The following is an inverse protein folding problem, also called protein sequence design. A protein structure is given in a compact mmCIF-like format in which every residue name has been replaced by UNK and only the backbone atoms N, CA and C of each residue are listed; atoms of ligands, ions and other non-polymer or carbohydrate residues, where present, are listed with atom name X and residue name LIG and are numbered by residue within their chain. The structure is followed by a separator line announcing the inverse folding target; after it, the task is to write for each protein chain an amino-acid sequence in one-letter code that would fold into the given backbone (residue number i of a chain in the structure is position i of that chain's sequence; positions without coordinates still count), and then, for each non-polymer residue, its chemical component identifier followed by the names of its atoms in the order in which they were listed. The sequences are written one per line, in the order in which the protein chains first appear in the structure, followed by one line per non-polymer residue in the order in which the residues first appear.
data_IF_448300347785
#
_entry.id   IF_448300347785
#
_cell.length_a   1.000
_cell.length_b   1.000
_cell.length_c   1.000
_cell.angle_alpha   90.00
_cell.angle_beta   90.00
_cell.angle_gamma   90.00
#
_symmetry.space_group_name_H-M   'P 1'
#
loop_
_entity.id
_entity.type
_entity.pdbx_description
1 polymer ?
#
# COMPACT_ATOMS: atom_id res chain seq x y z
N UNK A 1 -30.43 10.18 30.45
CA UNK A 1 -29.05 10.58 31.02
C UNK A 1 -28.32 10.28 29.26
N UNK A 2 -27.42 11.71 29.17
CA UNK A 2 -27.14 11.68 27.73
C UNK A 2 -25.94 10.98 26.82
N UNK A 3 -25.83 10.55 25.51
CA UNK A 3 -24.68 10.04 25.19
C UNK A 3 -23.77 10.53 25.13
N UNK A 4 -22.05 10.31 25.85
CA UNK A 4 -21.03 11.18 25.54
C UNK A 4 -20.67 10.90 24.16
N UNK A 5 -20.63 11.69 23.10
CA UNK A 5 -19.96 12.02 21.66
C UNK A 5 -18.29 11.78 22.34
N UNK A 6 -17.53 10.95 21.36
CA UNK A 6 -16.27 11.03 21.21
C UNK A 6 -16.20 11.14 19.48
N UNK A 7 -15.67 12.58 19.13
CA UNK A 7 -15.52 13.07 17.64
C UNK A 7 -13.79 12.52 17.52
N UNK A 8 -13.58 11.28 17.35
CA UNK A 8 -12.79 10.59 16.57
C UNK A 8 -12.41 10.98 14.79
N UNK A 9 -11.59 12.16 14.93
CA UNK A 9 -11.06 13.09 13.64
C UNK A 9 -10.32 11.79 12.65
N UNK A 10 -10.78 11.63 11.41
CA UNK A 10 -9.90 10.66 10.53
C UNK A 10 -9.08 11.36 10.63
N UNK A 11 -7.81 10.50 10.80
CA UNK A 11 -6.42 10.60 10.48
C UNK A 11 -5.85 10.97 8.95
N UNK A 12 -5.53 12.39 8.08
CA UNK A 12 -5.69 13.11 7.27
C UNK A 12 -4.33 11.89 5.92
N UNK A 13 -5.05 10.85 5.46
CA UNK A 13 -4.49 9.68 4.69
C UNK A 13 -4.33 10.50 3.18
N UNK A 14 -4.26 12.07 3.19
CA UNK A 14 -4.36 12.61 2.06
C UNK A 14 -2.89 13.73 1.52
N UNK A 15 -2.13 13.71 2.79
CA UNK A 15 -1.30 14.80 2.68
C UNK A 15 -0.07 14.27 2.00
N UNK A 16 0.42 13.14 2.52
CA UNK A 16 1.58 12.39 1.77
C UNK A 16 1.76 12.42 0.30
N UNK A 17 0.72 11.97 -0.54
CA UNK A 17 0.51 12.05 -2.17
C UNK A 17 0.05 13.20 -3.07
N UNK A 18 -0.09 14.79 -1.57
CA UNK A 18 -0.24 15.48 -2.34
C UNK A 18 0.56 17.13 -2.29
N UNK A 19 1.69 16.63 -0.87
CA UNK A 19 3.12 17.03 -0.77
C UNK A 19 3.73 16.63 -2.06
N UNK A 20 3.91 15.65 -2.66
CA UNK A 20 4.94 14.95 -3.65
C UNK A 20 3.74 15.40 -5.37
N UNK A 21 2.86 15.81 -5.44
CA UNK A 21 2.08 16.27 -6.35
C UNK A 21 2.81 17.90 -6.54
N UNK A 22 2.63 19.08 -5.79
CA UNK A 22 3.26 20.21 -5.40
C UNK A 22 4.93 20.57 -5.36
N UNK A 23 5.34 19.63 -4.80
CA UNK A 23 7.04 19.62 -5.12
C UNK A 23 7.31 19.14 -6.46
N UNK A 24 7.03 18.17 -7.43
CA UNK A 24 7.00 18.10 -8.92
C UNK A 24 6.59 19.07 -9.48
N UNK A 25 5.19 20.01 -9.46
CA UNK A 25 4.77 20.99 -9.76
C UNK A 25 5.76 22.02 -9.90
N UNK A 26 6.26 22.36 -8.64
CA UNK A 26 7.48 23.47 -8.69
C UNK A 26 8.95 23.21 -9.55
N UNK A 27 9.52 22.16 -9.32
CA UNK A 27 10.65 21.41 -9.89
C UNK A 27 9.85 21.93 -11.79
N UNK A 28 8.58 21.65 -12.22
CA UNK A 28 8.63 21.87 -13.25
C UNK A 28 8.32 23.24 -14.21
N UNK A 29 8.30 23.95 -12.86
CA UNK A 29 7.90 25.48 -13.13
C UNK A 29 9.47 26.01 -13.05
N UNK A 30 10.06 25.62 -12.27
CA UNK A 30 11.93 26.29 -12.08
C UNK A 30 12.19 25.56 -13.56
N UNK A 31 12.19 24.33 -13.89
CA UNK A 31 12.71 23.86 -15.48
C UNK A 31 11.98 24.83 -16.26
N UNK A 32 11.16 25.25 -16.44
CA UNK A 32 10.32 25.75 -17.61
C UNK A 32 10.67 26.95 -17.86
N UNK A 33 11.41 28.12 -16.19
CA UNK A 33 11.82 29.09 -16.32
C UNK A 33 13.43 29.31 -16.49
N UNK A 34 13.86 28.22 -16.39
CA UNK A 34 15.03 27.60 -16.95
C UNK A 34 15.63 27.55 -18.05
N UNK A 35 14.24 26.73 -19.22
CA UNK A 35 14.14 26.59 -20.33
C UNK A 35 14.22 27.97 -21.29
N UNK A 36 13.27 28.70 -20.68
CA UNK A 36 12.99 29.82 -21.13
C UNK A 36 14.18 31.43 -20.88
N UNK A 37 15.04 30.99 -19.92
CA UNK A 37 16.24 31.97 -19.85
C UNK A 37 17.40 31.66 -21.05
N UNK A 38 17.00 30.21 -20.85
CA UNK A 38 18.44 29.89 -21.88
C UNK A 38 17.93 30.01 -23.36
N UNK A 39 16.94 30.16 -23.78
CA UNK A 39 16.28 29.97 -24.84
C UNK A 39 16.17 32.13 -25.69
N UNK A 40 16.33 32.52 -24.33
CA UNK A 40 15.99 34.24 -24.62
C UNK A 40 17.67 35.03 -24.97
N UNK A 41 18.85 34.20 -24.57
CA UNK A 41 20.10 34.40 -25.04
C UNK A 41 20.13 33.72 -26.23
N UNK A 42 20.34 34.43 -27.79
CA UNK A 42 19.90 33.72 -29.29
C UNK A 42 21.19 33.23 -29.38
N UNK A 43 21.31 31.31 -29.04
CA UNK A 43 22.14 30.62 -29.07
C UNK A 43 21.28 29.59 -29.48
N UNK A 44 22.16 28.74 -30.65
CA UNK A 44 21.04 27.41 -30.73
C UNK A 44 20.90 26.13 -29.71
N UNK A 45 21.85 26.39 -28.75
CA UNK A 45 21.71 25.56 -27.68
C UNK A 45 20.88 25.82 -26.59
N UNK A 46 20.27 26.80 -26.43
CA UNK A 46 18.64 27.40 -25.88
C UNK A 46 17.63 26.78 -26.56
N UNK A 47 17.70 26.81 -27.97
CA UNK A 47 16.58 26.46 -28.59
C UNK A 47 16.84 24.75 -28.44
N UNK A 48 17.59 24.37 -28.72
CA UNK A 48 17.69 22.71 -28.82
C UNK A 48 17.28 22.27 -27.23
N UNK A 49 17.39 23.64 -26.16
CA UNK A 49 17.26 22.84 -24.52
C UNK A 49 15.52 23.13 -24.86
N UNK A 50 14.81 23.90 -25.16
CA UNK A 50 13.46 23.87 -25.63
C UNK A 50 12.88 22.98 -25.97
N UNK A 51 13.30 22.61 -27.31
CA UNK A 51 13.12 21.55 -27.87
C UNK A 51 13.10 19.95 -27.19
N UNK A 52 13.93 19.61 -26.40
CA UNK A 52 14.12 18.31 -25.79
C UNK A 52 13.13 18.52 -24.68
N UNK A 53 13.27 19.85 -23.84
CA UNK A 53 12.60 19.77 -23.38
C UNK A 53 10.89 19.66 -23.02
N UNK A 54 10.53 20.47 -24.36
CA UNK A 54 9.02 20.17 -25.01
C UNK A 54 8.78 18.59 -25.22
N UNK A 55 9.42 17.98 -25.60
CA UNK A 55 9.65 16.69 -26.18
C UNK A 55 9.62 15.85 -24.79
N UNK A 56 10.76 15.74 -24.00
CA UNK A 56 10.24 14.99 -23.33
C UNK A 56 8.87 15.35 -22.06
N UNK A 57 8.22 16.61 -22.23
CA UNK A 57 6.88 17.47 -21.67
C UNK A 57 6.15 16.28 -22.00
N UNK A 58 5.94 16.08 -23.45
CA UNK A 58 5.03 15.32 -24.24
C UNK A 58 4.51 14.05 -23.31
N UNK A 59 6.26 13.69 -24.07
CA UNK A 59 6.10 12.08 -23.65
C UNK A 59 5.58 11.95 -22.08
N UNK A 60 5.99 12.85 -21.00
CA UNK A 60 5.75 12.50 -19.70
C UNK A 60 4.25 12.62 -19.54
N UNK A 61 3.82 13.71 -20.42
CA UNK A 61 2.21 13.96 -19.93
C UNK A 61 1.34 12.96 -21.27
N UNK A 62 1.86 12.32 -22.12
CA UNK A 62 0.82 11.15 -22.57
C UNK A 62 1.55 9.90 -21.41
N UNK A 63 2.78 9.23 -21.35
CA UNK A 63 2.73 8.32 -20.17
C UNK A 63 1.53 8.39 -18.73
N UNK A 64 1.66 9.61 -18.33
CA UNK A 64 0.39 9.94 -17.56
C UNK A 64 -1.03 9.77 -18.03
N UNK A 65 -1.34 10.37 -19.22
CA UNK A 65 -2.66 10.39 -19.02
C UNK A 65 -3.25 8.98 -19.82
N UNK A 66 -1.64 8.04 -20.46
CA UNK A 66 -2.39 6.76 -20.79
C UNK A 66 -2.43 6.22 -19.61
N UNK A 67 -1.03 6.19 -18.68
CA UNK A 67 -1.70 5.29 -17.04
C UNK A 67 -3.38 5.42 -16.51
N UNK A 68 -3.08 7.11 -16.50
CA UNK A 68 -4.00 7.52 -15.55
C UNK A 68 -5.62 6.79 -16.56
N UNK A 69 -5.99 6.61 -17.77
CA UNK A 69 -6.70 6.53 -18.57
C UNK A 69 -6.96 4.93 -18.23
N UNK A 70 -5.36 3.79 -18.69
CA UNK A 70 -5.43 2.49 -18.31
C UNK A 70 -5.69 2.29 -16.95
N UNK A 71 -5.53 3.08 -15.98
CA UNK A 71 -5.96 2.58 -14.22
C UNK A 71 -7.45 2.79 -14.31
N UNK A 72 -8.32 3.85 -15.05
CA UNK A 72 -9.73 4.02 -15.13
C UNK A 72 -10.48 3.05 -15.53
N UNK A 73 -9.83 2.60 -16.88
CA UNK A 73 -10.78 1.52 -17.49
C UNK A 73 -10.50 -0.13 -16.89
N UNK A 74 -9.20 -0.25 -16.19
CA UNK A 74 -9.01 -1.22 -15.16
C UNK A 74 -10.30 -1.65 -14.40
N UNK A 75 -10.11 -0.13 -13.37
CA UNK A 75 -11.23 -0.04 -12.33
C UNK A 75 -12.15 -0.10 -12.59
N UNK A 76 -12.78 0.54 -14.44
CA UNK A 76 -13.99 0.29 -14.53
C UNK A 76 -14.71 -1.96 -15.11
N UNK A 77 -13.09 -2.24 -15.87
CA UNK A 77 -13.15 -3.54 -16.01
C UNK A 77 -13.04 -4.58 -15.25
N UNK A 78 -12.89 -3.91 -13.99
CA UNK A 78 -12.63 -5.01 -13.12
C UNK A 78 -14.03 -4.66 -11.93
N UNK A 79 -14.56 -3.63 -11.92
CA UNK A 79 -15.91 -3.77 -11.75
C UNK A 79 -17.58 -4.73 -12.66
N UNK A 80 -16.76 -4.05 -13.24
CA UNK A 80 -18.01 -4.81 -14.75
C UNK A 80 -17.23 -6.41 -14.63
N UNK A 81 -16.27 -6.71 -14.18
CA UNK A 81 -16.04 -8.14 -14.26
C UNK A 81 -16.47 -9.09 -12.80
N UNK A 82 -16.19 -8.05 -12.06
CA UNK A 82 -16.79 -8.23 -10.62
C UNK A 82 -18.62 -8.39 -10.41
N UNK A 83 -19.55 -7.31 -11.03
CA UNK A 83 -21.11 -7.57 -11.44
C UNK A 83 -20.89 -8.34 -12.95
N UNK A 84 -19.84 -8.68 -13.64
CA UNK A 84 -20.67 -9.88 -14.66
C UNK A 84 -19.72 -11.62 -14.13
N UNK A 85 -18.84 -11.59 -13.43
CA UNK A 85 -18.53 -12.72 -12.61
C UNK A 85 -19.19 -12.87 -11.03
N UNK A 86 -20.56 -12.52 -11.22
CA UNK A 86 -21.61 -12.58 -9.97
C UNK A 86 -20.72 -13.87 -9.42
N UNK A 87 -20.08 -13.50 -8.41
CA UNK A 87 -19.36 -14.69 -6.91
C UNK A 87 -17.95 -14.95 -7.59
N UNK A 88 -17.19 -14.60 -8.38
CA UNK A 88 -16.28 -15.99 -9.21
C UNK A 88 -14.88 -15.86 -8.73
N UNK A 89 -14.07 -15.02 -8.51
CA UNK A 89 -12.93 -14.41 -8.31
C UNK A 89 -12.09 -13.75 -7.52
N UNK A 90 -12.96 -13.86 -6.35
CA UNK A 90 -11.93 -13.57 -5.12
C UNK A 90 -12.52 -15.10 -4.32
N UNK A 91 -11.30 -15.71 -4.09
CA UNK A 91 -11.79 -16.79 -3.44
C UNK A 91 -12.84 -16.64 -1.98
N UNK A 92 -13.54 -18.02 -2.02
CA UNK A 92 -14.90 -17.50 -1.27
C UNK A 92 -14.44 -17.46 0.00
N UNK A 93 -14.93 -16.22 0.68
CA UNK A 93 -14.56 -15.84 2.22
C UNK A 93 -14.04 -14.88 2.51
N UNK A 94 -13.45 -14.05 1.64
CA UNK A 94 -12.99 -12.87 2.32
C UNK A 94 -13.25 -11.44 1.90
N UNK A 95 -14.05 -10.84 2.58
CA UNK A 95 -14.49 -9.39 2.18
C UNK A 95 -13.19 -8.49 2.59
N UNK A 96 -13.14 -7.55 1.53
CA UNK A 96 -11.98 -6.91 1.18
C UNK A 96 -11.81 -6.11 2.13
N UNK A 97 -12.77 -6.16 3.40
CA UNK A 97 -12.66 -5.70 4.96
C UNK A 97 -11.89 -6.32 5.79
N UNK A 98 -12.65 -8.02 5.71
CA UNK A 98 -11.36 -8.99 6.36
C UNK A 98 -10.42 -9.51 6.35
N UNK A 99 -10.09 -9.27 4.76
CA UNK A 99 -8.73 -9.29 4.73
C UNK A 99 -7.45 -7.92 4.71
N UNK A 100 -8.68 -7.15 4.65
CA UNK A 100 -7.13 -5.74 5.70
C UNK A 100 -7.33 -5.90 7.33
N UNK A 101 -8.46 -6.41 7.37
CA UNK A 101 -8.15 -6.66 8.99
C UNK A 101 -7.10 -7.36 9.79
N UNK A 102 -7.10 -9.26 8.53
CA UNK A 102 -6.13 -9.96 9.15
C UNK A 102 -4.73 -9.42 8.69
N UNK A 103 -4.78 -8.47 7.91
CA UNK A 103 -3.13 -8.06 7.25
C UNK A 103 -2.88 -7.47 8.31
N UNK A 104 -3.41 -6.31 8.84
CA UNK A 104 -3.20 -5.20 10.53
C UNK A 104 -2.64 -6.36 11.59
N UNK A 105 -3.46 -7.37 11.54
CA UNK A 105 -3.52 -8.30 12.55
C UNK A 105 -1.78 -9.02 12.46
N UNK A 106 -1.78 -9.64 11.23
CA UNK A 106 -0.70 -10.23 10.92
C UNK A 106 0.76 -9.39 11.30
N UNK A 107 0.14 -8.26 10.55
CA UNK A 107 1.34 -7.02 10.97
C UNK A 107 2.03 -7.05 12.09
N UNK A 108 1.02 -6.29 13.11
CA UNK A 108 1.18 -6.78 14.53
C UNK A 108 1.55 -8.02 14.83
N UNK A 109 1.14 -9.05 14.66
CA UNK A 109 1.80 -10.55 15.03
C UNK A 109 3.63 -10.33 14.68
N UNK A 110 3.78 -10.35 13.45
CA UNK A 110 5.15 -10.10 13.25
C UNK A 110 6.02 -8.79 13.48
N UNK A 111 5.46 -7.87 14.27
CA UNK A 111 6.35 -6.96 14.95
C UNK A 111 6.09 -7.66 16.54
N UNK A 112 5.61 -8.26 16.69
CA UNK A 112 5.80 -8.82 18.57
C UNK A 112 7.03 -10.15 18.20
N UNK A 113 6.98 -10.86 17.29
CA UNK A 113 8.14 -11.75 17.35
C UNK A 113 9.31 -10.98 17.03
N UNK A 114 9.71 -9.55 16.13
CA UNK A 114 11.04 -8.55 16.37
C UNK A 114 10.75 -8.22 17.40
N UNK A 115 10.48 -7.84 18.62
CA UNK A 115 10.50 -7.04 19.47
C UNK A 115 11.27 -8.65 20.74
N UNK A 116 10.28 -9.70 20.67
CA UNK A 116 10.94 -10.75 21.40
C UNK A 116 12.00 -11.30 21.19
N UNK A 117 12.28 -11.22 19.62
CA UNK A 117 13.96 -11.71 19.22
C UNK A 117 14.73 -10.75 19.66
N UNK A 118 14.78 -9.76 20.05
CA UNK A 118 15.47 -8.49 20.56
C UNK A 118 15.69 -8.98 21.98
N UNK A 119 14.56 -8.81 22.80
CA UNK A 119 14.43 -9.65 24.02
C UNK A 119 15.39 -10.75 24.34
N UNK A 120 15.24 -11.87 23.12
CA UNK A 120 16.62 -12.91 23.47
C UNK A 120 18.02 -12.35 23.42
N UNK A 121 18.20 -11.89 22.37
CA UNK A 121 19.54 -11.51 22.04
C UNK A 121 20.03 -10.26 22.96
N UNK A 122 19.63 -10.26 24.06
CA UNK A 122 19.79 -8.94 24.98
C UNK A 122 19.71 -9.55 26.18
N UNK A 123 19.03 -10.78 26.29
CA UNK A 123 19.27 -11.68 27.40
C UNK A 123 20.14 -13.08 27.06
N UNK A 124 20.54 -13.42 26.09
CA UNK A 124 21.09 -14.55 26.05
C UNK A 124 22.86 -14.80 27.00
N UNK A 125 22.78 -15.82 27.72
CA UNK A 125 23.46 -15.74 28.68
C UNK A 125 23.79 -14.87 29.60
N UNK A 126 22.92 -14.19 30.25
CA UNK A 126 22.29 -13.31 31.28
C UNK A 126 21.32 -13.70 31.79
N UNK A 127 20.39 -14.30 31.45
CA UNK A 127 18.53 -14.45 32.04
C UNK A 127 18.14 -15.13 31.01
N UNK A 128 18.38 -16.52 31.27
CA UNK A 128 17.80 -17.67 30.51
C UNK A 128 16.04 -17.90 30.38
N UNK A 129 15.55 -17.75 31.97
CA UNK A 129 14.46 -17.45 32.41
C UNK A 129 13.29 -16.16 31.37
N UNK A 130 13.98 -15.35 31.24
CA UNK A 130 13.72 -14.22 29.96
C UNK A 130 13.63 -14.58 28.74
N UNK A 131 14.72 -15.56 28.21
CA UNK A 131 14.92 -16.29 26.83
C UNK A 131 13.77 -16.93 26.47
N UNK A 132 13.30 -17.97 27.79
CA UNK A 132 12.56 -18.67 27.35
C UNK A 132 11.31 -18.45 27.34
N UNK A 133 10.82 -17.53 28.00
CA UNK A 133 9.85 -16.19 28.26
C UNK A 133 9.41 -16.04 26.91
N UNK A 134 10.43 -15.22 26.25
CA UNK A 134 10.31 -14.66 24.54
C UNK A 134 10.57 -15.82 24.17
N UNK A 135 10.82 -17.18 23.61
CA UNK A 135 10.88 -18.20 22.73
C UNK A 135 9.16 -18.30 23.18
N UNK A 136 8.66 -18.58 24.43
CA UNK A 136 7.64 -18.91 24.28
C UNK A 136 6.29 -18.04 23.52
N UNK A 137 6.32 -16.82 23.96
CA UNK A 137 5.93 -15.82 22.76
C UNK A 137 5.88 -15.54 21.90
N UNK A 138 6.90 -15.95 21.18
CA UNK A 138 7.39 -16.21 19.92
C UNK A 138 6.45 -17.43 19.20
N UNK A 139 6.64 -18.26 19.85
CA UNK A 139 5.76 -19.48 19.16
C UNK A 139 4.00 -19.63 19.28
N UNK A 140 3.91 -19.08 20.34
CA UNK A 140 2.47 -18.90 20.73
C UNK A 140 1.49 -17.72 19.51
N UNK A 141 2.75 -16.66 19.26
CA UNK A 141 2.36 -15.84 18.17
C UNK A 141 2.58 -16.15 16.70
N UNK A 142 3.38 -17.06 16.53
CA UNK A 142 3.66 -17.57 15.39
C UNK A 142 2.57 -18.41 14.96
N UNK A 143 2.03 -19.41 16.13
CA UNK A 143 1.15 -20.30 15.87
C UNK A 143 -0.19 -19.57 15.49
N UNK A 144 -0.51 -18.75 15.99
CA UNK A 144 -1.89 -17.60 15.99
C UNK A 144 -1.68 -17.16 14.91
N UNK A 145 -0.46 -16.19 13.73
CA UNK A 145 -0.22 -15.58 12.82
C UNK A 145 -0.73 -17.00 12.14
N UNK A 146 -0.08 -18.46 11.81
CA UNK A 146 -0.16 -18.78 10.62
C UNK A 146 -1.41 -19.88 10.96
N UNK A 147 -2.17 -19.84 11.39
CA UNK A 147 -3.55 -20.07 11.69
C UNK A 147 -4.25 -18.76 10.86
N UNK A 148 -4.11 -17.56 11.58
CA UNK A 148 -4.82 -16.79 10.15
C UNK A 148 -4.16 -16.70 8.77
N UNK A 149 -3.24 -17.34 8.52
CA UNK A 149 -2.51 -17.24 7.43
C UNK A 149 -3.38 -18.81 6.53
N UNK A 150 -3.60 -19.76 6.96
CA UNK A 150 -4.46 -21.18 6.77
C UNK A 150 -6.15 -20.98 6.04
N UNK A 151 -6.27 -19.89 6.87
CA UNK A 151 -7.89 -19.52 6.11
C UNK A 151 -8.39 -19.21 5.23
N UNK A 152 -7.10 -19.62 4.43
CA UNK A 152 -7.83 -19.04 3.31
C UNK A 152 -7.55 -20.47 2.05
N UNK A 153 -7.20 -21.42 2.58
CA UNK A 153 -6.98 -23.00 1.59
C UNK A 153 -8.52 -23.72 1.64
N UNK A 154 -9.12 -23.41 3.17
CA UNK A 154 -9.99 -24.12 3.72
C UNK A 154 -11.19 -23.84 2.74
N UNK A 155 -11.64 -23.79 1.42
CA UNK A 155 -12.83 -24.04 0.35
C UNK A 155 -14.25 -24.75 1.50
N UNK A 156 -15.06 -23.85 0.78
CA UNK A 156 -16.44 -24.56 1.95
C UNK A 156 -16.75 -25.75 1.28
N UNK A 157 -16.82 -26.82 2.67
CA UNK A 157 -16.79 -28.18 2.45
C UNK A 157 -18.87 -27.81 2.07
N UNK A 158 -18.29 -28.92 0.52
CA UNK A 158 -19.43 -29.19 -0.55
C UNK A 158 -20.00 -30.82 0.47
N UNK A 159 -20.37 -30.58 1.08
CA UNK A 159 -21.04 -31.74 1.38
C UNK A 159 -22.46 -32.00 1.80
N UNK A 160 -23.12 -32.24 0.75
CA UNK A 160 -24.58 -32.59 0.48
C UNK A 160 -25.15 -33.34 1.55
N UNK A 161 -25.57 -32.91 2.92
CA UNK A 161 -26.52 -33.61 3.73
C UNK A 161 -27.04 -34.78 3.29
N UNK A 162 -27.07 -36.20 2.84
CA UNK A 162 -28.78 -37.09 2.63
C UNK A 162 -28.61 -37.20 3.53
N UNK A 163 -29.84 -36.73 4.15
CA UNK A 163 -30.31 -37.61 5.52
C UNK A 163 -31.24 -39.07 4.64
#
# INVERSE_FOLDING_TARGET
MQPLGTSGKPAGKGLSLRMGSIGMAIMLVVFLVAVVFAANENDVVGWLVVIISLGWLLIFSFVVFTLRSAARKAGARIEEFNRAAGGGMAGPGSSPRSSAMRDEKLDHSFKIVQVQARVIRDHLGKDEGMVDRAIETIEITSHNARSMMKNNDDGPVEGTVVD
#
